data_IF_681679114177
#
_entry.id   IF_681679114177
#
_cell.length_a   1.000
_cell.length_b   1.000
_cell.length_c   1.000
_cell.angle_alpha   90.00
_cell.angle_beta   90.00
_cell.angle_gamma   90.00
#
_symmetry.space_group_name_H-M   'P 1'
#
loop_
_entity.id
_entity.type
_entity.pdbx_description
1 polymer ?
#
# COMPACT_ATOMS: atom_id res chain seq x y z
N UNK A 1 -6.39 5.52 5.36
CA UNK A 1 -5.58 4.75 5.63
C UNK A 1 -5.03 5.48 6.80
N UNK A 2 -5.43 6.89 8.09
CA UNK A 2 -5.07 7.05 8.99
C UNK A 2 -5.00 5.83 10.38
N UNK A 3 -5.51 5.10 10.39
CA UNK A 3 -5.69 3.85 11.31
C UNK A 3 -4.35 3.04 11.27
N UNK A 4 -3.33 2.82 10.35
CA UNK A 4 -1.93 2.19 10.74
C UNK A 4 -0.90 2.99 10.91
N UNK A 5 -1.14 4.43 11.20
CA UNK A 5 0.28 4.94 10.95
C UNK A 5 0.14 5.88 12.26
N UNK A 6 1.52 5.92 13.27
CA UNK A 6 1.72 7.35 14.12
C UNK A 6 1.50 8.79 13.12
N UNK A 7 0.96 9.81 13.96
CA UNK A 7 1.18 11.35 13.64
C UNK A 7 2.77 11.49 12.81
N UNK A 8 2.75 12.12 11.55
CA UNK A 8 4.01 12.12 11.11
C UNK A 8 3.73 13.56 10.50
N UNK A 9 5.00 14.24 10.00
CA UNK A 9 5.00 15.54 9.39
C UNK A 9 3.78 15.58 8.34
N UNK A 10 3.04 16.75 8.41
CA UNK A 10 1.85 16.83 7.51
C UNK A 10 2.02 16.15 6.18
N UNK A 11 3.20 16.66 5.38
CA UNK A 11 3.58 16.58 3.83
C UNK A 11 3.53 15.53 3.68
N UNK A 12 4.36 14.01 4.20
CA UNK A 12 4.69 12.98 4.01
C UNK A 12 3.49 12.31 4.60
N UNK A 13 2.57 12.59 5.47
CA UNK A 13 1.44 12.69 5.93
C UNK A 13 0.19 12.25 5.11
N UNK A 14 0.01 13.47 3.55
CA UNK A 14 -0.67 13.42 3.30
C UNK A 14 -0.62 12.74 1.96
N UNK A 15 0.56 12.75 1.53
CA UNK A 15 1.36 12.26 0.32
C UNK A 15 0.88 10.66 0.61
N UNK A 16 1.50 9.80 1.85
CA UNK A 16 1.51 8.16 2.09
C UNK A 16 0.04 8.12 1.73
N UNK A 17 -1.23 8.69 2.73
CA UNK A 17 -2.37 8.45 2.70
C UNK A 17 -2.63 8.77 1.26
N UNK A 18 -2.74 9.83 0.75
CA UNK A 18 -2.97 9.72 -0.65
C UNK A 18 -3.08 8.88 -1.82
N UNK A 19 -1.60 8.40 -1.68
CA UNK A 19 -1.39 7.08 -2.66
C UNK A 19 -1.84 6.18 -2.10
N UNK A 20 -1.92 5.70 -0.78
CA UNK A 20 -2.94 4.07 -0.33
C UNK A 20 -4.17 4.51 -0.52
N UNK A 21 -4.90 5.42 -0.27
CA UNK A 21 -6.32 5.32 -0.26
C UNK A 21 -6.38 5.41 -2.01
N UNK A 22 -5.94 5.99 -2.62
CA UNK A 22 -5.56 5.61 -4.36
C UNK A 22 -5.90 3.66 -4.64
N UNK A 23 -4.88 3.17 -4.03
CA UNK A 23 -4.93 1.75 -4.13
C UNK A 23 -6.01 1.16 -3.51
N UNK A 24 -6.53 1.57 -2.45
CA UNK A 24 -8.01 0.86 -1.57
C UNK A 24 -9.21 1.19 -2.51
N UNK A 25 -8.93 2.71 -3.15
CA UNK A 25 -10.34 2.84 -3.98
C UNK A 25 -10.67 2.10 -5.27
N UNK A 26 -9.41 1.84 -6.33
CA UNK A 26 -8.70 0.72 -7.05
C UNK A 26 -8.55 -0.42 -7.35
N UNK A 27 -7.95 -0.81 -6.33
CA UNK A 27 -7.90 -2.35 -6.15
C UNK A 27 -8.26 -3.05 -5.09
N UNK A 28 -9.69 -3.95 -5.73
CA UNK A 28 -10.43 -5.03 -5.22
C UNK A 28 -9.45 -5.61 -4.12
N UNK A 29 -7.96 -6.30 -4.26
CA UNK A 29 -7.25 -6.98 -3.84
C UNK A 29 -6.46 -6.61 -2.34
N UNK A 30 -6.26 -5.20 -2.81
CA UNK A 30 -5.71 -4.27 -1.56
C UNK A 30 -6.79 -3.76 -0.49
N UNK A 31 -7.88 -3.53 -0.99
CA UNK A 31 -9.07 -3.29 -0.32
C UNK A 31 -9.20 -4.86 0.55
N UNK A 32 -9.74 -5.98 0.04
CA UNK A 32 -9.60 -6.95 1.09
C UNK A 32 -8.41 -7.24 1.93
N UNK A 33 -7.14 -7.19 1.45
CA UNK A 33 -6.15 -7.19 2.93
C UNK A 33 -6.85 -6.41 3.77
N UNK A 34 -6.67 -4.87 3.43
CA UNK A 34 -6.83 -3.79 4.52
C UNK A 34 -7.89 -4.22 5.67
N UNK A 35 -8.87 -4.35 5.02
CA UNK A 35 -10.34 -4.78 5.57
C UNK A 35 -9.65 -6.22 6.49
N UNK A 36 -9.59 -7.15 6.19
CA UNK A 36 -8.85 -8.57 6.68
C UNK A 36 -7.87 -7.92 7.57
N UNK A 37 -7.21 -7.28 7.99
CA UNK A 37 -6.17 -6.47 8.96
C UNK A 37 -7.48 -5.81 9.67
N UNK A 38 -7.88 -5.17 9.39
CA UNK A 38 -8.70 -4.26 10.16
C UNK A 38 -9.58 -4.98 11.12
N UNK A 39 -10.57 -5.89 10.62
CA UNK A 39 -11.20 -6.86 11.18
C UNK A 39 -10.83 -7.47 12.22
N UNK A 40 -9.67 -8.37 11.66
CA UNK A 40 -9.05 -8.95 13.08
C UNK A 40 -8.26 -8.36 13.82
N UNK A 41 -7.77 -6.89 13.70
CA UNK A 41 -7.52 -5.95 14.81
C UNK A 41 -8.46 -5.95 15.89
N UNK A 42 -9.87 -5.72 15.11
CA UNK A 42 -10.84 -4.88 16.06
C UNK A 42 -11.55 -6.22 17.04
N UNK A 43 -11.85 -7.46 15.95
CA UNK A 43 -12.24 -8.73 16.34
C UNK A 43 -11.56 -9.56 17.63
N UNK A 44 -9.86 -9.31 17.53
CA UNK A 44 -9.19 -9.92 18.60
C UNK A 44 -8.49 -8.99 19.79
N UNK A 45 -9.30 -7.64 19.71
CA UNK A 45 -8.85 -6.12 20.67
C UNK A 45 -7.07 -6.56 20.90
N UNK A 46 -7.25 -6.36 19.39
CA UNK A 46 -5.04 -5.98 19.44
C UNK A 46 -4.93 -4.55 19.69
N UNK A 47 -4.08 -4.11 20.61
CA UNK A 47 -3.80 -3.04 20.60
C UNK A 47 -2.15 -2.86 19.47
N UNK A 48 -2.61 -2.45 18.70
CA UNK A 48 -1.82 -2.21 17.52
C UNK A 48 -0.55 -0.67 17.43
N UNK A 49 0.41 -0.84 18.06
CA UNK A 49 1.40 -0.06 18.09
C UNK A 49 1.18 0.40 16.12
N UNK A 50 0.55 1.63 16.31
CA UNK A 50 0.24 2.34 14.84
C UNK A 50 2.03 2.33 14.25
N UNK A 51 2.05 1.88 12.95
CA UNK A 51 3.72 2.16 12.04
C UNK A 51 3.69 3.71 12.55
N UNK A 52 5.24 3.56 12.49
CA UNK A 52 5.83 4.77 12.05
C UNK A 52 6.78 4.85 11.37
N UNK A 53 6.47 5.96 10.01
CA UNK A 53 7.37 6.44 9.04
C UNK A 53 8.39 7.06 9.55
N UNK A 54 9.65 7.26 9.37
CA UNK A 54 11.10 7.36 9.22
C UNK A 54 11.52 7.78 8.00
N UNK A 55 11.63 8.94 8.14
CA UNK A 55 12.51 9.47 7.07
C UNK A 55 13.99 9.04 6.88
N UNK A 56 14.63 8.53 5.73
CA UNK A 56 16.06 7.64 5.38
C UNK A 56 16.19 7.20 4.24
N UNK A 57 17.43 7.65 3.88
CA UNK A 57 18.14 7.51 2.80
C UNK A 57 17.55 5.80 1.60
N UNK A 58 17.14 5.08 2.61
CA UNK A 58 16.85 3.69 2.33
C UNK A 58 15.60 3.06 2.49
N UNK A 59 15.48 2.21 1.48
CA UNK A 59 13.62 1.67 1.74
C UNK A 59 13.52 0.66 2.79
N UNK A 60 13.08 0.91 3.66
CA UNK A 60 13.46 -0.67 4.59
C UNK A 60 11.36 -0.73 5.61
N UNK A 61 11.64 -2.13 5.74
CA UNK A 61 10.47 -2.15 6.50
C UNK A 61 10.97 -2.98 8.21
N UNK A 62 10.80 -2.29 9.25
CA UNK A 62 11.26 -3.26 10.38
C UNK A 62 10.05 -3.71 11.30
N UNK A 63 10.07 -4.50 12.18
CA UNK A 63 9.53 -4.72 13.08
C UNK A 63 10.26 -5.11 14.64
N UNK A 64 9.95 -3.83 14.90
CA UNK A 64 10.52 -4.46 16.71
C UNK A 64 9.80 -4.62 17.61
N UNK A 65 10.70 -5.63 18.70
CA UNK A 65 9.54 -6.04 19.74
C UNK A 65 8.68 -5.49 20.74
N UNK A 66 7.52 -6.06 20.49
CA UNK A 66 6.81 -5.24 20.75
C UNK A 66 5.65 -4.63 20.03
N UNK A 67 5.71 -5.22 18.57
CA UNK A 67 4.59 -4.78 17.89
C UNK A 67 4.63 -3.75 16.78
N UNK A 68 5.49 -2.56 17.32
CA UNK A 68 5.77 -1.67 16.34
C UNK A 68 6.38 -1.45 15.14
N UNK A 69 5.61 -0.82 14.04
CA UNK A 69 6.39 -1.23 12.58
C UNK A 69 6.89 0.09 12.35
N UNK A 70 8.02 -0.13 11.53
CA UNK A 70 9.13 0.98 11.23
C UNK A 70 9.02 1.34 9.79
N UNK A 71 7.90 1.92 9.23
CA UNK A 71 8.52 2.44 7.56
C UNK A 71 9.48 3.27 7.25
N UNK A 72 10.51 3.35 6.65
CA UNK A 72 11.87 3.98 6.26
C UNK A 72 11.84 4.07 4.66
N UNK A 73 11.77 5.35 4.69
CA UNK A 73 11.86 5.67 3.12
C UNK A 73 12.09 7.13 2.82
N UNK A 74 12.98 7.55 1.81
CA UNK A 74 13.30 8.90 1.74
C UNK A 74 12.21 9.90 1.23
N UNK A 75 12.44 11.08 1.83
CA UNK A 75 11.72 12.21 1.04
C UNK A 75 12.14 13.42 0.79
N UNK A 76 12.09 14.34 -0.13
CA UNK A 76 12.64 15.44 -0.69
C UNK A 76 11.95 16.58 0.51
N UNK A 77 12.68 17.47 -0.03
CA UNK A 77 12.25 18.71 1.14
C UNK A 77 10.73 19.55 1.12
N UNK A 78 9.77 18.81 -0.02
CA UNK A 78 8.68 19.16 -0.20
C UNK A 78 7.64 17.97 0.26
N UNK A 79 7.94 16.91 0.62
CA UNK A 79 7.55 15.60 1.43
C UNK A 79 6.95 14.39 0.15
N UNK A 80 7.11 14.89 -0.88
CA UNK A 80 7.27 13.56 -1.76
C UNK A 80 8.11 12.54 -1.74
N UNK A 81 8.13 11.37 -1.96
CA UNK A 81 9.28 10.16 -1.85
C UNK A 81 9.63 9.91 -3.24
N UNK A 82 11.07 9.86 -3.01
CA UNK A 82 12.14 9.86 -3.79
C UNK A 82 12.39 8.28 -4.18
N UNK A 83 12.58 8.71 -5.56
CA UNK A 83 12.22 7.22 -6.35
C UNK A 83 13.64 6.50 -6.24
N UNK A 84 13.78 5.04 -6.27
CA UNK A 84 15.45 4.46 -5.52
C UNK A 84 16.22 4.49 -6.91
N UNK A 85 17.53 4.37 -7.06
CA UNK A 85 18.45 4.63 -7.45
C UNK A 85 18.42 3.29 -8.22
N UNK A 86 18.25 2.20 -7.96
CA UNK A 86 18.13 1.13 -8.78
C UNK A 86 17.27 0.51 -9.78
N UNK A 87 17.65 0.85 -11.02
CA UNK A 87 16.83 0.50 -12.08
C UNK A 87 17.29 -1.09 -12.24
N UNK A 88 16.14 -1.57 -12.10
CA UNK A 88 16.37 -2.85 -12.80
C UNK A 88 15.70 -3.07 -14.08
N UNK A 89 16.17 -3.68 -14.98
CA UNK A 89 16.57 -3.32 -16.77
C UNK A 89 14.84 -3.80 -17.31
N UNK A 90 14.15 -4.73 -16.28
CA UNK A 90 12.86 -5.36 -16.21
C UNK A 90 11.62 -4.80 -15.91
N UNK A 91 11.75 -3.63 -15.01
CA UNK A 91 10.69 -2.76 -14.36
C UNK A 91 10.93 -1.45 -13.36
N UNK A 92 10.76 -0.26 -14.20
CA UNK A 92 10.98 0.78 -13.40
C UNK A 92 9.60 0.59 -11.74
N UNK A 93 10.69 0.09 -10.91
CA UNK A 93 10.71 0.13 -9.27
C UNK A 93 10.10 1.66 -9.52
N UNK A 94 9.17 2.25 -8.78
CA UNK A 94 8.84 3.30 -8.40
C UNK A 94 8.50 3.29 -6.98
N UNK A 95 8.13 4.66 -6.33
CA UNK A 95 8.24 5.18 -4.72
C UNK A 95 7.24 4.50 -4.27
N UNK A 96 5.82 4.66 -4.98
CA UNK A 96 4.80 4.20 -4.79
C UNK A 96 4.55 3.00 -4.46
N UNK A 97 5.37 2.01 -5.51
CA UNK A 97 5.24 0.92 -5.70
C UNK A 97 6.01 0.07 -4.32
N UNK A 98 7.44 0.61 -3.83
CA UNK A 98 7.92 0.52 -2.77
C UNK A 98 7.15 1.31 -1.68
N UNK A 99 6.49 1.73 -1.21
CA UNK A 99 5.24 2.49 -0.52
C UNK A 99 4.58 1.30 -0.34
N UNK A 100 3.73 1.19 -1.37
CA UNK A 100 2.66 -0.39 -1.39
C UNK A 100 3.53 -1.18 -0.61
N UNK A 101 4.38 -1.90 -1.00
CA UNK A 101 5.22 -3.15 -0.66
C UNK A 101 5.53 -2.56 1.07
N UNK A 102 6.25 -2.15 1.27
CA UNK A 102 6.64 -1.42 2.59
C UNK A 102 5.61 -1.44 3.67
N UNK A 103 3.62 -1.31 2.94
CA UNK A 103 2.70 -1.28 3.55
C UNK A 103 2.26 -2.52 3.70
N UNK A 104 2.91 -3.19 2.91
CA UNK A 104 1.69 -4.86 2.80
C UNK A 104 3.25 -5.47 4.13
N UNK A 105 4.27 -5.42 3.71
CA UNK A 105 4.99 -6.27 5.17
C UNK A 105 4.32 -5.71 6.37
N UNK A 106 3.77 -4.61 6.60
CA UNK A 106 3.41 -4.16 7.79
C UNK A 106 2.05 -4.87 7.98
N UNK A 107 0.63 -4.62 7.41
CA UNK A 107 -0.37 -5.01 7.24
C UNK A 107 -0.16 -7.18 7.33
N UNK A 108 0.54 -7.31 6.58
CA UNK A 108 0.69 -8.99 6.32
C UNK A 108 1.87 -9.36 7.48
N UNK A 109 3.04 -8.73 8.36
CA UNK A 109 3.52 -9.40 9.24
C UNK A 109 2.78 -10.30 10.43
N UNK A 110 3.35 -11.05 10.51
CA UNK A 110 2.87 -12.37 11.94
C UNK A 110 2.31 -13.50 11.34
N UNK A 111 0.71 -12.63 10.91
CA UNK A 111 -0.52 -13.49 10.59
C UNK A 111 -0.74 -13.92 9.28
N UNK A 112 0.61 -14.04 8.03
CA UNK A 112 0.33 -14.77 6.69
C UNK A 112 2.07 -16.07 7.10
N UNK A 113 2.94 -15.22 7.96
CA UNK A 113 4.01 -15.89 7.80
C UNK A 113 4.86 -15.01 6.51
N UNK A 114 4.38 -13.97 6.38
CA UNK A 114 4.97 -13.21 5.26
C UNK A 114 6.46 -12.92 4.55
N UNK A 115 7.01 -13.78 4.03
CA UNK A 115 8.08 -12.97 3.51
C UNK A 115 8.03 -12.40 2.44
N UNK A 116 9.25 -11.77 1.73
CA UNK A 116 9.59 -10.98 0.45
C UNK A 116 8.73 -11.44 -0.52
N UNK A 117 8.26 -13.04 -0.61
CA UNK A 117 7.48 -13.46 -1.83
C UNK A 117 6.04 -13.35 -1.96
N UNK A 118 5.62 -13.40 -0.62
CA UNK A 118 4.35 -13.10 -0.45
C UNK A 118 3.85 -11.82 -0.78
N UNK A 119 4.70 -10.83 0.28
CA UNK A 119 4.18 -9.23 -0.42
C UNK A 119 4.35 -8.59 -2.21
N UNK A 120 5.59 -9.61 -2.29
CA UNK A 120 5.79 -9.28 -3.91
C UNK A 120 5.09 -9.51 -4.89
N UNK A 121 4.10 -11.16 -4.30
CA UNK A 121 2.71 -11.61 -5.57
C UNK A 121 1.73 -10.85 -5.29
N UNK A 122 1.72 -9.86 -3.67
CA UNK A 122 0.23 -9.06 -3.85
C UNK A 122 0.46 -7.61 -4.22
N UNK A 123 1.60 -7.15 -4.02
CA UNK A 123 2.09 -5.81 -4.54
C UNK A 123 2.06 -5.96 -6.59
N UNK A 124 2.75 -6.79 -6.86
CA UNK A 124 2.11 -7.10 -8.19
C UNK A 124 1.07 -7.49 -8.61
N UNK A 125 0.02 -8.13 -7.96
CA UNK A 125 -1.48 -8.22 -8.41
C UNK A 125 -2.20 -7.01 -8.10
N UNK A 126 -2.11 -5.93 -7.67
CA UNK A 126 -2.39 -4.75 -7.06
C UNK A 126 -2.16 -3.68 -8.06
N UNK A 127 -0.77 -3.95 -8.32
CA UNK A 127 -0.07 -3.13 -9.60
C UNK A 127 -1.00 -3.25 -10.70
N UNK A 128 -1.09 -4.48 -10.98
CA UNK A 128 -1.75 -4.82 -12.41
C UNK A 128 -3.49 -4.29 -12.23
N UNK A 129 -3.96 -4.49 -11.17
CA UNK A 129 -5.55 -4.38 -11.06
C UNK A 129 -5.62 -2.42 -11.27
N UNK A 130 -4.62 -1.82 -11.10
CA UNK A 130 -4.82 -0.41 -10.74
C UNK A 130 -3.81 0.00 -12.55
N UNK A 131 -3.55 -0.94 -13.05
CA UNK A 131 -2.89 -0.53 -14.66
C UNK A 131 -4.17 0.37 -15.59
N UNK A 132 -3.38 1.75 -15.87
CA UNK A 132 -4.60 2.66 -16.55
C UNK A 132 -5.32 1.56 -17.40
N UNK A 133 -4.75 0.76 -18.44
CA UNK A 133 -5.81 -0.04 -19.51
C UNK A 133 -6.39 -1.07 -18.45
N UNK A 134 -6.09 -1.85 -17.63
CA UNK A 134 -7.07 -2.48 -16.66
C UNK A 134 -8.42 -1.89 -15.86
N UNK A 135 -8.09 -0.56 -15.71
CA UNK A 135 -9.17 0.62 -14.94
C UNK A 135 -10.00 0.82 -15.98
N UNK A 136 -9.63 1.36 -17.49
CA UNK A 136 -10.34 2.01 -18.34
C UNK A 136 -11.08 0.53 -18.78
N UNK A 137 -10.68 -0.73 -19.02
CA UNK A 137 -11.21 -1.95 -19.21
C UNK A 137 -12.57 -1.85 -18.51
N UNK A 138 -12.39 -1.86 -17.01
CA UNK A 138 -13.46 -2.49 -15.91
C UNK A 138 -14.21 -1.39 -16.17
N UNK A 139 -14.09 0.19 -16.18
CA UNK A 139 -15.25 0.95 -16.76
C UNK A 139 -15.55 1.23 -17.99
N UNK A 140 -15.53 0.40 -18.91
CA UNK A 140 -16.02 0.27 -19.83
C UNK A 140 -16.98 -0.91 -20.53
N UNK A 141 -16.90 -1.77 -19.51
CA UNK A 141 -17.32 -2.96 -19.21
C UNK A 141 -18.49 -2.83 -18.17
N UNK A 142 -18.35 -1.91 -16.98
CA UNK A 142 -19.57 -1.19 -16.03
C UNK A 142 -20.39 -0.79 -16.98
N UNK A 143 -19.90 0.56 -17.80
CA UNK A 143 -20.76 1.42 -18.17
C UNK A 143 -21.34 0.85 -19.82
N UNK A 144 -21.09 -0.05 -20.56
CA UNK A 144 -21.58 -0.90 -21.54
C UNK A 144 -22.83 -1.99 -21.04
N UNK A 145 -22.68 -2.32 -19.99
CA UNK A 145 -23.75 -3.46 -19.09
C UNK A 145 -25.04 -2.55 -18.81
N UNK A 146 -24.68 -0.99 -18.61
CA UNK A 146 -26.48 -0.19 -18.62
C UNK A 146 -27.46 0.14 -19.78
N UNK A 147 -26.54 -0.37 -21.00
CA UNK A 147 -27.01 0.24 -22.53
C UNK A 147 -28.41 -0.51 -22.88
N UNK A 148 -28.12 -1.94 -22.29
CA UNK A 148 -29.00 -3.15 -22.94
C UNK A 148 -30.35 -3.59 -21.87
N UNK A 149 -31.24 -2.45 -21.96
CA UNK A 149 -32.53 -2.53 -21.74
C UNK A 149 -33.30 -1.18 -21.94
N UNK A 150 -33.94 -0.93 -23.17
CA UNK A 150 -34.79 -0.66 -23.46
C UNK A 150 -34.92 -0.92 -25.00
N UNK A 151 -35.65 -1.92 -25.73
CA UNK A 151 -36.28 -2.00 -26.76
C UNK A 151 -37.55 -2.76 -26.48
#
# INVERSE_FOLDING_TARGET
MSFFFEPTPELICEEIKTTLDFHYLNSPTFRRLVNYKVDYIINNDIDTNKCEVKISPNYSYENAEGGRGYLSMPFDINGFPIAPDFYNCENKITSEKLLLDLFLKHILHGDLNSNNEVTCIFSNVIYKEIDPVAIAHTLLCFFSGKGEQRT
#
